data_IF_106325650920
#
_entry.id   IF_106325650920
#
_cell.length_a   1.000
_cell.length_b   1.000
_cell.length_c   1.000
_cell.angle_alpha   90.00
_cell.angle_beta   90.00
_cell.angle_gamma   90.00
#
_symmetry.space_group_name_H-M   'P 1'
#
loop_
_entity.id
_entity.type
_entity.pdbx_description
1 polymer ?
#
# COMPACT_ATOMS: atom_id res chain seq x y z
N UNK A 1 -27.22 -6.18 19.16
CA UNK A 1 -26.14 -5.63 19.72
C UNK A 1 -25.95 -4.78 21.30
N UNK A 2 -26.50 -5.65 22.21
CA UNK A 2 -26.76 -4.77 23.44
C UNK A 2 -25.73 -5.34 24.87
N UNK A 3 -24.81 -6.53 23.82
CA UNK A 3 -23.83 -7.14 25.20
C UNK A 3 -22.79 -6.85 24.80
N UNK A 4 -22.29 -5.86 24.17
CA UNK A 4 -20.92 -5.34 24.16
C UNK A 4 -20.41 -3.73 24.50
N UNK A 5 -21.73 -2.86 24.70
CA UNK A 5 -21.14 -1.51 25.73
C UNK A 5 -21.26 -2.00 27.28
N UNK A 6 -21.97 -3.08 27.88
CA UNK A 6 -21.96 -3.18 29.32
C UNK A 6 -19.99 -3.33 29.59
N UNK A 7 -19.07 -3.98 28.77
CA UNK A 7 -17.99 -4.27 29.16
C UNK A 7 -16.84 -2.68 29.15
N UNK A 8 -17.10 -1.94 28.28
CA UNK A 8 -16.08 -0.61 28.22
C UNK A 8 -16.79 -0.03 29.56
N UNK A 9 -18.21 0.57 30.20
CA UNK A 9 -18.43 1.10 31.14
C UNK A 9 -17.96 0.22 32.34
N UNK A 10 -17.97 -0.97 32.86
CA UNK A 10 -16.99 -1.65 33.90
C UNK A 10 -15.70 -1.46 34.18
N UNK A 11 -14.79 -1.29 33.01
CA UNK A 11 -13.25 -1.08 33.03
C UNK A 11 -13.19 0.28 33.85
N UNK A 12 -14.27 1.32 33.14
CA UNK A 12 -13.99 2.62 33.59
C UNK A 12 -14.22 2.71 35.47
N UNK A 13 -15.20 2.20 35.60
CA UNK A 13 -15.87 1.74 36.69
C UNK A 13 -14.94 1.07 37.82
N UNK A 14 -14.31 0.31 37.20
CA UNK A 14 -12.99 -0.43 38.52
C UNK A 14 -11.75 0.68 38.66
N UNK A 15 -11.40 1.27 37.35
CA UNK A 15 -10.46 2.20 37.45
C UNK A 15 -10.84 3.71 38.76
N UNK A 16 -12.34 3.74 38.59
CA UNK A 16 -12.52 5.11 39.65
C UNK A 16 -12.96 4.20 40.95
N UNK A 17 -13.11 2.87 40.83
CA UNK A 17 -13.56 2.47 42.38
C UNK A 17 -12.13 2.10 43.27
N UNK A 18 -11.40 1.53 42.37
CA UNK A 18 -10.10 1.32 43.05
C UNK A 18 -9.80 2.80 43.83
N UNK A 19 -9.86 3.51 43.73
CA UNK A 19 -9.51 4.55 44.36
C UNK A 19 -10.28 4.94 45.53
N UNK A 20 -11.12 4.30 46.03
CA UNK A 20 -12.00 4.28 47.59
C UNK A 20 -11.76 3.13 47.83
N UNK A 21 -10.73 2.84 48.59
CA UNK A 21 -10.47 2.02 50.24
C UNK A 21 -10.23 3.12 51.14
N UNK A 22 -12.20 3.03 51.80
CA UNK A 22 -12.09 3.82 52.94
C UNK A 22 -10.92 4.06 54.20
N UNK A 23 -10.37 5.05 54.54
CA UNK A 23 -9.27 5.00 55.76
C UNK A 23 -11.18 4.96 56.66
N UNK A 24 -11.29 4.75 57.35
CA UNK A 24 -11.86 4.85 58.85
C UNK A 24 -10.87 5.46 59.97
N UNK A 25 -12.48 6.96 59.53
CA UNK A 25 -11.93 8.09 60.23
C UNK A 25 -13.39 8.09 61.23
N UNK A 26 -13.13 7.71 62.76
CA UNK A 26 -14.14 8.26 63.37
C UNK A 26 -14.56 9.32 63.59
N UNK A 27 -15.82 10.06 64.40
CA UNK A 27 -16.58 10.78 64.18
C UNK A 27 -15.90 11.94 65.44
N UNK A 28 -15.20 11.47 66.24
CA UNK A 28 -14.39 12.05 66.89
C UNK A 28 -13.17 12.89 66.63
N UNK A 29 -12.71 12.71 65.48
CA UNK A 29 -11.45 13.35 64.70
C UNK A 29 -12.01 14.97 64.48
N UNK A 30 -13.24 15.90 64.91
CA UNK A 30 -13.75 16.99 64.65
C UNK A 30 -13.24 18.02 65.37
N UNK A 31 -12.60 18.42 66.02
CA UNK A 31 -12.09 19.01 66.98
C UNK A 31 -10.49 19.74 66.07
N UNK A 32 -10.60 21.36 66.18
CA UNK A 32 -9.81 22.21 65.55
C UNK A 32 -8.97 21.90 64.40
N UNK A 33 -9.67 23.63 63.74
CA UNK A 33 -9.39 24.71 62.69
C UNK A 33 -8.58 24.32 61.35
N UNK A 34 -8.42 23.36 61.10
CA UNK A 34 -7.46 23.48 59.66
C UNK A 34 -8.21 22.18 58.89
N UNK A 35 -8.44 22.92 57.74
CA UNK A 35 -8.89 21.16 56.73
C UNK A 35 -7.83 20.28 56.08
N UNK A 36 -8.75 19.16 57.54
CA UNK A 36 -7.44 18.21 57.24
C UNK A 36 -7.80 17.57 55.37
N UNK A 37 -6.50 17.81 54.72
CA UNK A 37 -6.84 17.33 53.10
C UNK A 37 -7.21 15.47 53.58
N UNK A 38 -8.14 14.97 52.51
CA UNK A 38 -8.02 13.32 52.74
C UNK A 38 -7.25 12.58 51.21
N UNK A 39 -6.51 13.19 50.40
CA UNK A 39 -5.67 12.96 48.97
C UNK A 39 -4.77 13.94 48.52
N UNK A 40 -3.60 13.87 48.16
CA UNK A 40 -2.89 13.68 47.88
C UNK A 40 -2.58 15.17 46.84
N UNK A 41 -4.24 15.15 46.06
CA UNK A 41 -4.48 16.06 45.11
C UNK A 41 -5.14 17.08 46.22
N UNK A 42 -5.53 17.50 47.73
CA UNK A 42 -5.70 18.71 48.39
C UNK A 42 -7.13 18.89 48.11
N UNK A 43 -7.64 17.38 47.88
CA UNK A 43 -9.09 17.45 48.29
C UNK A 43 -9.92 17.63 49.40
N UNK A 44 -10.81 18.54 49.82
CA UNK A 44 -11.25 18.50 51.48
C UNK A 44 -12.57 17.34 51.21
N UNK A 45 -13.06 17.60 52.72
CA UNK A 45 -14.30 16.64 53.01
C UNK A 45 -15.31 17.10 52.22
N UNK A 46 -15.82 18.77 52.44
CA UNK A 46 -16.78 19.77 52.01
C UNK A 46 -16.53 19.25 50.18
N UNK A 47 -15.11 19.22 49.71
CA UNK A 47 -15.93 18.92 48.15
C UNK A 47 -16.23 17.26 47.91
N UNK A 48 -15.37 16.25 49.01
CA UNK A 48 -16.25 14.96 49.03
C UNK A 48 -17.50 14.79 49.12
N UNK A 49 -18.20 15.96 49.59
CA UNK A 49 -20.12 15.78 50.02
C UNK A 49 -20.43 16.36 48.96
N UNK A 50 -20.00 17.62 48.27
CA UNK A 50 -20.47 18.64 47.23
C UNK A 50 -20.37 17.41 45.85
N UNK A 51 -19.43 17.04 45.62
CA UNK A 51 -19.41 15.86 44.72
C UNK A 51 -20.39 14.88 44.83
N UNK A 52 -20.64 14.01 46.43
CA UNK A 52 -21.18 13.09 46.50
C UNK A 52 -22.90 13.65 46.57
N UNK A 53 -23.24 14.80 46.41
CA UNK A 53 -24.65 15.74 46.69
C UNK A 53 -24.97 15.91 44.89
N UNK A 54 -23.59 16.52 44.42
CA UNK A 54 -24.06 16.27 42.63
C UNK A 54 -24.55 15.06 41.94
N UNK A 55 -23.68 14.24 42.51
CA UNK A 55 -24.41 12.47 41.96
C UNK A 55 -25.55 12.53 42.54
N UNK A 56 -26.44 13.07 43.21
CA UNK A 56 -27.73 12.50 43.75
C UNK A 56 -28.76 13.10 43.28
N UNK A 57 -29.13 13.32 42.00
CA UNK A 57 -30.31 13.36 41.67
C UNK A 57 -31.74 12.54 42.15
N UNK A 58 -32.51 13.57 42.95
CA UNK A 58 -33.61 13.08 43.58
C UNK A 58 -34.28 11.56 43.55
N UNK A 59 -33.77 10.71 42.04
CA UNK A 59 -34.44 9.31 41.99
C UNK A 59 -33.32 8.75 41.73
N UNK A 60 -32.21 8.68 41.20
CA UNK A 60 -31.35 7.34 41.65
C UNK A 60 -31.00 7.02 40.08
N UNK A 61 -30.96 7.21 39.33
CA UNK A 61 -31.05 7.27 38.03
C UNK A 61 -29.93 8.62 37.09
N UNK A 62 -28.78 7.66 36.91
CA UNK A 62 -27.76 8.98 36.46
C UNK A 62 -27.70 9.27 34.63
N UNK A 63 -28.12 10.83 34.94
CA UNK A 63 -27.30 10.88 33.33
C UNK A 63 -26.56 11.48 32.94
N UNK A 64 -26.13 11.56 31.90
CA UNK A 64 -24.60 12.05 31.45
C UNK A 64 -23.90 13.46 31.44
N UNK A 65 -24.76 14.51 31.80
CA UNK A 65 -24.37 15.43 32.04
C UNK A 65 -23.80 15.54 33.57
N UNK A 66 -24.07 14.48 35.09
CA UNK A 66 -23.36 15.10 35.70
C UNK A 66 -22.20 14.60 36.04
N UNK A 67 -22.14 13.44 35.10
CA UNK A 67 -20.82 13.10 35.25
C UNK A 67 -19.66 13.84 34.15
N UNK A 68 -20.07 14.67 33.38
CA UNK A 68 -19.31 15.91 32.89
C UNK A 68 -19.13 16.82 34.43
N UNK A 69 -20.17 17.49 34.75
CA UNK A 69 -19.49 18.13 36.30
C UNK A 69 -18.77 17.33 36.83
N UNK A 70 -18.64 16.37 37.63
CA UNK A 70 -17.51 15.89 37.97
C UNK A 70 -16.10 15.92 37.35
N UNK A 71 -16.14 15.36 35.86
CA UNK A 71 -15.00 14.97 35.31
C UNK A 71 -14.76 16.51 35.42
N UNK A 72 -14.93 17.78 35.07
CA UNK A 72 -14.56 19.04 34.86
C UNK A 72 -14.16 19.76 36.27
N UNK A 73 -15.01 19.21 36.93
CA UNK A 73 -14.22 20.19 38.15
C UNK A 73 -12.79 19.06 39.11
N UNK A 74 -12.79 17.97 38.96
CA UNK A 74 -11.51 17.16 39.21
C UNK A 74 -10.29 17.98 38.25
N UNK A 75 -10.54 17.95 37.29
CA UNK A 75 -9.72 18.50 36.12
C UNK A 75 -9.03 20.38 36.47
N UNK A 76 -10.14 20.55 36.82
CA UNK A 76 -9.60 22.15 37.51
C UNK A 76 -9.12 22.45 38.83
N UNK A 77 -9.04 20.69 39.56
CA UNK A 77 -8.53 21.26 40.92
C UNK A 77 -6.73 20.61 40.89
N UNK A 78 -7.10 19.49 39.27
CA UNK A 78 -5.65 19.00 39.27
C UNK A 78 -4.62 19.67 38.71
N UNK A 79 -5.40 20.91 37.87
CA UNK A 79 -4.30 21.62 37.19
C UNK A 79 -3.80 23.31 37.86
N UNK A 80 -4.51 23.61 38.67
CA UNK A 80 -4.25 24.43 39.80
C UNK A 80 -4.24 26.11 38.78
N UNK A 81 -5.35 26.49 39.01
CA UNK A 81 -5.92 27.91 38.22
C UNK A 81 -4.89 28.44 37.09
N UNK A 82 -4.85 27.66 36.50
CA UNK A 82 -4.24 28.17 34.91
C UNK A 82 -5.67 27.96 34.47
N UNK A 83 -6.40 29.44 34.22
CA UNK A 83 -7.02 30.09 32.99
C UNK A 83 -7.62 28.99 32.22
N UNK A 84 -8.71 29.12 32.00
CA UNK A 84 -9.90 27.99 31.26
C UNK A 84 -8.93 27.92 29.72
N UNK A 85 -8.46 26.34 29.52
CA UNK A 85 -8.02 25.91 28.66
C UNK A 85 -9.21 26.12 27.88
N UNK A 86 -9.10 27.04 26.75
CA UNK A 86 -10.18 27.38 25.47
C UNK A 86 -10.35 25.89 25.01
N UNK A 87 -11.90 26.47 24.94
CA UNK A 87 -12.24 24.92 24.08
C UNK A 87 -12.54 25.53 22.35
N UNK A 88 -12.01 24.67 21.92
CA UNK A 88 -12.64 24.80 20.26
C UNK A 88 -12.65 23.68 19.54
N UNK A 89 -13.49 23.78 18.20
CA UNK A 89 -13.91 23.23 17.28
C UNK A 89 -12.81 22.28 16.79
N UNK A 90 -13.00 21.06 16.37
CA UNK A 90 -11.97 20.44 14.85
C UNK A 90 -13.36 19.88 14.02
N UNK A 91 -13.46 20.30 12.73
CA UNK A 91 -14.00 19.86 11.90
C UNK A 91 -13.44 19.23 10.73
N UNK A 92 -13.77 18.28 9.81
CA UNK A 92 -13.12 17.50 8.81
C UNK A 92 -14.72 17.98 7.71
N UNK A 93 -13.81 18.76 6.71
CA UNK A 93 -14.38 19.10 5.46
C UNK A 93 -14.66 17.49 4.58
N UNK A 94 -15.72 17.50 4.92
CA UNK A 94 -16.17 16.10 3.54
C UNK A 94 -17.26 16.67 2.30
N UNK A 95 -17.16 17.70 2.34
CA UNK A 95 -17.91 18.22 1.03
C UNK A 95 -17.08 17.47 -0.06
N UNK A 96 -18.35 16.59 -1.23
CA UNK A 96 -17.96 16.20 -2.49
C UNK A 96 -17.47 14.73 -2.30
N UNK A 97 -17.41 14.30 -0.56
CA UNK A 97 -16.70 12.69 -0.87
C UNK A 97 -17.99 11.95 -0.62
N UNK A 98 -17.90 11.02 -0.83
CA UNK A 98 -18.85 9.67 -0.46
C UNK A 98 -18.24 8.86 1.32
N UNK A 99 -19.10 8.92 1.94
CA UNK A 99 -18.51 8.16 3.62
C UNK A 99 -19.39 6.77 3.17
N UNK A 100 -20.13 6.12 2.02
CA UNK A 100 -20.96 5.05 2.25
C UNK A 100 -20.30 3.76 2.52
N UNK A 101 -18.49 3.79 2.04
CA UNK A 101 -18.15 2.00 2.65
C UNK A 101 -16.95 2.69 4.03
N UNK A 102 -17.14 3.24 4.50
CA UNK A 102 -16.87 3.56 6.54
C UNK A 102 -17.67 2.68 7.36
N UNK A 103 -17.23 1.86 7.88
CA UNK A 103 -17.69 1.14 9.07
C UNK A 103 -18.68 2.48 10.15
N UNK A 104 -18.46 3.32 10.38
CA UNK A 104 -18.22 4.95 11.31
C UNK A 104 -17.83 6.44 11.20
N UNK A 105 -19.27 6.34 9.77
CA UNK A 105 -18.82 8.29 9.71
C UNK A 105 -18.83 9.13 11.06
N UNK A 106 -19.02 8.68 11.88
CA UNK A 106 -19.44 9.49 13.47
C UNK A 106 -18.09 10.35 13.67
N UNK A 107 -16.87 9.25 13.67
CA UNK A 107 -15.42 9.74 13.65
C UNK A 107 -14.76 11.59 13.09
N UNK A 108 -15.43 11.75 12.21
CA UNK A 108 -15.56 12.86 11.39
C UNK A 108 -16.70 13.73 11.86
N UNK A 109 -17.60 13.71 12.73
CA UNK A 109 -17.97 14.65 13.48
C UNK A 109 -17.27 15.37 13.70
N UNK A 110 -18.00 16.68 14.10
CA UNK A 110 -17.25 17.87 15.06
C UNK A 110 -17.22 17.50 16.12
N UNK A 111 -16.04 18.23 16.65
CA UNK A 111 -15.42 17.72 18.13
C UNK A 111 -15.30 18.91 18.82
N UNK A 112 -15.55 19.39 19.93
CA UNK A 112 -15.19 20.25 21.09
C UNK A 112 -14.13 19.77 21.35
N UNK A 113 -12.66 20.46 21.65
CA UNK A 113 -11.76 19.46 22.60
C UNK A 113 -10.94 21.11 22.78
N UNK A 114 -9.95 20.82 24.16
CA UNK A 114 -9.11 22.07 24.42
C UNK A 114 -7.76 22.38 23.88
N UNK A 115 -7.80 24.21 23.79
CA UNK A 115 -6.49 24.22 22.71
C UNK A 115 -5.84 23.99 23.63
N UNK A 116 -4.41 24.24 23.15
CA UNK A 116 -3.04 22.53 23.50
C UNK A 116 -3.17 21.23 24.24
N UNK A 117 -4.30 20.56 24.10
CA UNK A 117 -4.65 19.46 23.98
C UNK A 117 -3.80 18.95 22.89
N UNK A 118 -3.96 17.36 22.85
CA UNK A 118 -3.43 15.84 21.30
C UNK A 118 -4.42 15.46 20.73
N UNK A 119 -4.72 15.69 19.88
CA UNK A 119 -5.36 15.03 18.71
C UNK A 119 -5.27 14.09 17.89
N UNK A 120 -5.98 13.11 18.36
CA UNK A 120 -5.21 11.67 16.90
C UNK A 120 -6.22 11.74 15.76
N UNK A 121 -5.49 12.27 14.68
CA UNK A 121 -6.26 12.07 13.44
C UNK A 121 -6.86 10.68 13.42
N UNK A 122 -7.93 10.79 13.20
CA UNK A 122 -8.97 9.43 13.15
C UNK A 122 -8.69 8.21 11.74
N UNK A 123 -8.74 7.36 12.13
CA UNK A 123 -8.83 6.27 10.65
C UNK A 123 -9.87 6.76 9.93
N UNK A 124 -10.03 6.92 8.99
CA UNK A 124 -11.37 7.45 7.66
C UNK A 124 -10.47 6.37 6.08
N UNK A 125 -11.99 6.57 5.45
CA UNK A 125 -11.32 6.37 3.94
C UNK A 125 -12.19 7.14 3.16
N UNK A 126 -11.87 8.58 2.65
CA UNK A 126 -13.35 9.53 1.94
C UNK A 126 -13.09 8.87 0.39
N UNK A 127 -14.15 8.25 -0.37
CA UNK A 127 -14.13 8.36 -1.58
C UNK A 127 -14.66 9.21 -2.62
N UNK A 128 -13.74 9.41 -3.08
CA UNK A 128 -14.31 10.53 -4.43
C UNK A 128 -13.89 9.87 -5.68
N UNK A 129 -14.48 9.41 -7.00
CA UNK A 129 -14.39 8.73 -8.04
C UNK A 129 -13.02 9.38 -8.40
N UNK A 130 -11.82 9.00 -9.22
CA UNK A 130 -10.79 9.98 -9.51
C UNK A 130 -10.03 10.28 -8.40
N UNK A 131 -10.18 10.05 -7.60
CA UNK A 131 -8.83 10.93 -6.75
C UNK A 131 -8.73 9.63 -5.35
N UNK A 132 -7.41 9.72 -5.10
CA UNK A 132 -6.65 9.32 -4.44
C UNK A 132 -6.90 10.26 -3.15
N UNK A 133 -7.69 10.39 -1.55
CA UNK A 133 -7.39 10.70 -0.33
C UNK A 133 -6.02 10.23 0.03
N UNK A 134 -4.80 10.83 0.44
CA UNK A 134 -3.82 10.60 1.36
C UNK A 134 -3.79 11.50 2.82
N UNK A 135 -4.88 12.52 3.28
CA UNK A 135 -4.69 12.29 4.51
C UNK A 135 -5.75 14.02 4.85
N UNK A 136 -5.11 14.42 5.31
CA UNK A 136 -5.96 15.79 6.10
C UNK A 136 -5.16 17.00 5.91
N UNK A 137 -5.06 17.79 4.97
CA UNK A 137 -5.03 19.27 5.71
C UNK A 137 -4.85 20.29 6.31
N UNK A 138 -3.93 20.22 7.24
CA UNK A 138 -4.65 22.26 7.25
C UNK A 138 -2.88 23.10 7.70
N UNK A 139 -3.29 24.40 7.43
CA UNK A 139 -1.94 25.05 7.14
C UNK A 139 -1.18 24.74 6.21
N UNK A 140 -1.52 24.12 5.23
CA UNK A 140 -0.14 23.33 4.17
C UNK A 140 0.62 21.76 4.65
N UNK A 141 0.05 21.50 5.80
CA UNK A 141 0.80 20.62 6.25
C UNK A 141 -0.97 19.30 6.04
N UNK A 142 -0.30 18.15 5.62
CA UNK A 142 -0.72 16.95 5.74
C UNK A 142 -0.56 16.11 6.94
N UNK A 143 -1.73 15.53 7.49
CA UNK A 143 -1.64 15.03 8.56
C UNK A 143 -2.70 13.92 8.01
N UNK A 144 -1.62 12.34 8.47
CA UNK A 144 -2.21 11.17 7.89
C UNK A 144 -2.72 10.10 9.72
N UNK A 145 -3.71 9.42 9.29
CA UNK A 145 -4.72 8.99 9.97
C UNK A 145 -3.38 8.12 11.05
N UNK A 146 -3.87 8.72 12.36
CA UNK A 146 -2.99 7.95 13.61
C UNK A 146 -1.68 9.65 14.00
N UNK A 147 -1.86 10.39 13.48
CA UNK A 147 -1.28 11.30 13.37
C UNK A 147 -1.78 12.28 14.59
N UNK A 148 -0.36 12.46 15.73
CA UNK A 148 -0.61 13.32 16.65
C UNK A 148 -1.11 15.29 16.54
N UNK A 149 -2.08 15.63 15.92
CA UNK A 149 -2.33 17.29 16.14
C UNK A 149 -2.21 18.12 17.66
N UNK A 150 -1.06 19.62 17.95
CA UNK A 150 -1.39 19.48 18.83
C UNK A 150 -2.55 20.42 18.49
N UNK A 151 -3.92 20.73 19.37
CA UNK A 151 -4.78 21.85 19.12
C UNK A 151 -4.37 23.24 19.55
N UNK A 152 -4.49 23.99 18.44
CA UNK A 152 -4.06 25.29 18.28
C UNK A 152 -5.23 25.99 19.52
N UNK A 153 -5.15 27.79 19.78
CA UNK A 153 -6.05 28.71 20.25
C UNK A 153 -7.05 28.78 19.57
N UNK A 154 -7.42 28.44 18.28
CA UNK A 154 -8.46 28.67 17.23
C UNK A 154 -9.27 27.23 17.13
N UNK A 155 -10.27 27.54 16.28
CA UNK A 155 -11.29 26.52 15.68
C UNK A 155 -10.41 26.01 14.15
N UNK A 156 -10.28 24.55 14.28
CA UNK A 156 -9.76 23.60 13.26
C UNK A 156 -10.78 23.43 11.97
N UNK A 157 -10.59 23.53 11.01
CA UNK A 157 -10.97 22.97 10.18
C UNK A 157 -9.93 22.11 8.99
N UNK A 158 -9.68 20.55 8.83
CA UNK A 158 -9.34 19.70 8.10
C UNK A 158 -9.56 19.88 6.72
N UNK A 159 -8.92 20.34 5.75
CA UNK A 159 -9.45 19.84 4.04
C UNK A 159 -8.55 18.60 3.71
N UNK A 160 -9.54 18.02 3.29
CA UNK A 160 -8.75 16.91 2.58
C UNK A 160 -8.22 17.30 1.57
N UNK A 161 -7.15 16.23 1.69
CA UNK A 161 -5.66 16.26 0.72
C UNK A 161 -5.71 15.19 -0.31
N UNK A 162 -5.64 15.99 -1.39
CA UNK A 162 -6.26 14.53 -2.35
C UNK A 162 -5.36 14.47 -4.00
N UNK A 163 -5.25 13.35 -4.62
CA UNK A 163 -4.35 13.82 -5.70
C UNK A 163 -4.96 13.01 -6.83
N UNK A 164 -4.80 13.03 -7.67
CA UNK A 164 -5.83 12.77 -9.23
C UNK A 164 -5.07 11.59 -9.44
N UNK A 165 -6.06 10.67 -9.24
CA UNK A 165 -5.53 9.32 -10.08
C UNK A 165 -5.31 9.55 -12.11
N UNK A 166 -4.58 8.77 -12.39
CA UNK A 166 -4.01 8.54 -13.52
C UNK A 166 -3.46 6.94 -13.72
N UNK A 167 -4.03 7.18 -14.93
CA UNK A 167 -4.05 5.83 -16.00
C UNK A 167 -2.56 5.27 -16.48
N UNK A 168 -1.66 4.52 -16.29
CA UNK A 168 -0.67 4.12 -16.91
C UNK A 168 -0.92 2.85 -17.56
N UNK A 169 -1.10 2.65 -19.40
CA UNK A 169 -1.39 1.96 -19.80
C UNK A 169 -0.15 1.39 -20.95
N UNK A 170 0.15 0.12 -20.63
CA UNK A 170 1.50 -0.69 -21.54
C UNK A 170 1.09 -1.59 -22.40
N UNK A 171 1.78 -1.11 -23.28
CA UNK A 171 1.46 -1.90 -24.59
C UNK A 171 2.90 -2.89 -25.11
N UNK A 172 2.38 -4.17 -25.63
CA UNK A 172 3.58 -4.71 -26.08
C UNK A 172 4.22 -4.13 -27.76
N UNK A 173 3.09 -3.28 -28.40
CA UNK A 173 3.58 -3.11 -29.75
C UNK A 173 2.83 -3.77 -31.00
N UNK A 174 2.77 -3.46 -31.81
CA UNK A 174 2.16 -3.96 -32.97
C UNK A 174 3.03 -4.92 -33.58
N UNK A 175 3.09 -5.76 -33.05
CA UNK A 175 3.47 -7.02 -33.89
C UNK A 175 3.04 -8.27 -33.40
N UNK A 176 3.14 -9.21 -34.94
CA UNK A 176 2.01 -10.35 -35.14
C UNK A 176 2.25 -11.48 -34.30
N UNK A 177 3.81 -11.33 -33.86
CA UNK A 177 4.52 -12.25 -33.05
C UNK A 177 4.26 -12.36 -31.22
N UNK A 178 3.28 -11.45 -30.80
CA UNK A 178 3.17 -11.15 -29.43
C UNK A 178 2.28 -11.84 -29.50
N UNK A 179 2.04 -12.68 -28.17
CA UNK A 179 1.20 -13.83 -27.48
C UNK A 179 0.46 -12.96 -26.33
N UNK A 180 -0.96 -13.93 -26.63
CA UNK A 180 -1.95 -13.05 -25.75
C UNK A 180 -2.25 -11.65 -25.93
N UNK A 181 -2.65 -10.92 -24.94
CA UNK A 181 -3.35 -9.58 -24.69
C UNK A 181 -2.25 -8.38 -24.92
N UNK A 182 -2.14 -8.28 -25.88
CA UNK A 182 -0.97 -7.33 -26.16
C UNK A 182 -0.86 -5.67 -25.08
N UNK A 183 -1.64 -5.17 -24.45
CA UNK A 183 -2.03 -4.43 -23.32
C UNK A 183 -2.49 -5.08 -22.05
N UNK A 184 -2.06 -3.81 -21.07
CA UNK A 184 -2.42 -3.97 -19.73
C UNK A 184 -2.35 -2.11 -18.81
N UNK A 185 -3.32 -2.09 -18.16
CA UNK A 185 -3.43 -0.55 -17.93
C UNK A 185 -3.42 -0.90 -15.96
N UNK A 186 -2.65 0.19 -15.37
CA UNK A 186 -3.02 0.51 -13.85
C UNK A 186 -3.11 1.66 -13.44
N UNK A 187 -3.74 1.52 -12.42
CA UNK A 187 -3.85 2.98 -11.71
C UNK A 187 -3.24 3.47 -10.56
N UNK A 188 -2.73 4.91 -10.67
CA UNK A 188 -2.01 5.47 -9.59
C UNK A 188 -2.33 6.95 -9.16
N UNK A 189 -1.71 7.66 -8.43
CA UNK A 189 -2.20 9.13 -7.75
C UNK A 189 -0.67 9.57 -8.19
N UNK A 190 -1.05 10.99 -8.94
CA UNK A 190 -0.28 11.73 -9.47
C UNK A 190 1.01 11.87 -8.15
N UNK A 191 2.07 12.31 -8.53
CA UNK A 191 3.05 12.35 -7.66
C UNK A 191 4.13 11.28 -7.01
N UNK A 192 3.03 10.04 -6.72
CA UNK A 192 3.09 8.85 -6.70
C UNK A 192 4.18 8.24 -7.20
N UNK A 193 5.38 7.49 -6.76
CA UNK A 193 6.19 6.46 -7.06
C UNK A 193 5.48 5.21 -7.28
N UNK A 194 5.56 4.11 -8.58
CA UNK A 194 5.25 2.94 -9.02
C UNK A 194 6.15 2.33 -9.59
N UNK A 195 6.20 0.89 -9.45
CA UNK A 195 7.20 -0.02 -9.95
C UNK A 195 6.48 -0.67 -11.50
N UNK A 196 7.21 -0.09 -12.52
CA UNK A 196 6.91 -0.33 -13.71
C UNK A 196 6.73 -2.26 -13.90
N UNK A 197 6.00 -2.76 -14.96
CA UNK A 197 6.03 -4.09 -15.03
C UNK A 197 7.52 -4.77 -15.25
N UNK A 198 7.70 -6.25 -14.70
CA UNK A 198 8.54 -7.38 -15.06
C UNK A 198 8.47 -7.49 -16.81
N UNK A 199 9.69 -8.12 -16.97
CA UNK A 199 10.23 -8.13 -18.51
C UNK A 199 9.44 -9.42 -18.64
N UNK A 200 8.75 -10.23 -18.00
CA UNK A 200 7.81 -11.66 -18.14
C UNK A 200 6.11 -10.65 -18.63
N UNK A 201 6.22 -9.21 -18.08
CA UNK A 201 4.47 -8.82 -18.37
C UNK A 201 3.96 -9.33 -19.49
N UNK A 202 4.44 -9.38 -20.74
CA UNK A 202 4.26 -9.60 -22.49
C UNK A 202 5.54 -10.42 -22.79
N UNK A 203 4.73 -11.14 -23.82
CA UNK A 203 6.01 -12.73 -24.26
C UNK A 203 5.39 -12.44 -26.23
N UNK A 204 6.95 -12.15 -26.57
CA UNK A 204 7.03 -12.08 -27.96
C UNK A 204 8.12 -13.07 -28.19
N UNK A 205 7.58 -14.17 -29.48
CA UNK A 205 8.43 -15.44 -29.71
C UNK A 205 9.91 -14.60 -30.34
N UNK A 206 10.77 -15.25 -29.40
CA UNK A 206 12.49 -14.96 -30.39
C UNK A 206 13.14 -13.51 -29.67
N UNK A 207 12.17 -12.88 -28.87
CA UNK A 207 12.39 -11.83 -28.26
C UNK A 207 12.39 -11.66 -26.70
N UNK A 208 13.56 -10.74 -26.00
CA UNK A 208 12.99 -10.25 -24.58
C UNK A 208 12.68 -8.84 -24.82
N UNK A 209 11.67 -8.93 -23.62
CA UNK A 209 11.55 -7.81 -23.04
C UNK A 209 12.61 -6.56 -22.17
N UNK A 210 13.01 -5.67 -22.84
CA UNK A 210 14.34 -4.97 -21.80
C UNK A 210 14.05 -3.52 -21.69
N UNK A 211 12.96 -2.99 -21.72
CA UNK A 211 12.39 -2.34 -21.54
C UNK A 211 10.98 -1.79 -21.77
N UNK A 212 10.18 -0.42 -21.53
CA UNK A 212 9.58 0.56 -21.69
C UNK A 212 9.47 1.79 -22.05
N UNK A 213 9.25 2.46 -23.32
CA UNK A 213 9.24 3.65 -23.83
C UNK A 213 8.26 4.10 -23.60
N UNK A 214 8.55 5.49 -22.78
CA UNK A 214 7.20 6.12 -21.94
C UNK A 214 6.81 7.27 -23.34
N UNK A 215 5.80 7.65 -23.18
CA UNK A 215 5.62 8.60 -24.49
C UNK A 215 5.30 9.86 -23.90
N UNK A 216 5.40 10.10 -22.07
CA UNK A 216 5.09 11.28 -21.57
C UNK A 216 6.78 12.07 -21.61
N UNK A 217 7.50 11.41 -21.44
CA UNK A 217 8.80 11.99 -21.56
C UNK A 217 9.98 11.46 -22.39
N UNK A 218 9.82 10.73 -23.50
CA UNK A 218 10.18 10.03 -24.54
C UNK A 218 11.73 9.50 -23.94
N UNK A 219 11.37 9.10 -22.52
CA UNK A 219 12.79 7.83 -21.84
C UNK A 219 12.46 6.84 -21.97
N UNK A 220 13.41 5.66 -21.92
CA UNK A 220 13.09 4.16 -22.09
C UNK A 220 13.76 3.82 -20.43
N UNK A 221 12.56 3.36 -19.78
CA UNK A 221 12.67 2.33 -18.78
C UNK A 221 13.04 1.17 -18.30
N UNK A 222 13.60 0.61 -17.66
CA UNK A 222 14.14 -0.72 -17.78
C UNK A 222 12.88 -1.63 -16.87
N UNK A 223 12.55 -3.00 -16.70
CA UNK A 223 11.94 -3.50 -16.60
C UNK A 223 11.90 -2.80 -15.07
N UNK A 224 10.93 -3.45 -14.15
CA UNK A 224 11.01 -2.75 -12.41
C UNK A 224 11.37 -1.55 -12.16
N UNK A 225 11.30 -0.75 -12.84
CA UNK A 225 11.79 0.23 -12.69
C UNK A 225 11.01 1.39 -11.49
N UNK A 226 11.43 2.11 -10.43
CA UNK A 226 10.32 3.33 -10.25
C UNK A 226 10.50 4.34 -11.17
N UNK A 227 9.04 4.63 -11.57
CA UNK A 227 8.05 5.66 -12.26
C UNK A 227 7.30 6.73 -11.68
N UNK A 228 7.57 7.62 -11.03
CA UNK A 228 6.49 8.78 -10.28
C UNK A 228 5.76 9.22 -11.35
N UNK A 229 4.61 9.09 -11.19
CA UNK A 229 3.68 9.26 -11.88
C UNK A 229 3.07 10.59 -12.31
N UNK A 230 2.72 11.21 -13.41
CA UNK A 230 2.21 12.25 -13.72
C UNK A 230 1.06 12.98 -13.74
N UNK A 231 0.76 14.18 -13.90
CA UNK A 231 -0.29 14.97 -13.89
C UNK A 231 -0.98 13.80 -14.96
N UNK A 232 -1.34 13.43 -15.64
CA UNK A 232 -2.17 13.18 -16.76
C UNK A 232 -1.77 11.45 -17.16
N UNK A 233 -2.65 10.82 -18.04
CA UNK A 233 -2.23 9.24 -18.04
C UNK A 233 -1.10 9.21 -19.00
N UNK A 234 -0.43 8.13 -18.85
CA UNK A 234 0.68 7.78 -19.56
C UNK A 234 0.38 6.46 -20.50
N UNK A 235 1.35 6.49 -21.29
CA UNK A 235 1.31 5.17 -22.32
C UNK A 235 2.69 4.47 -22.24
N UNK A 236 3.00 3.73 -21.78
CA UNK A 236 4.23 2.42 -22.40
C UNK A 236 4.03 1.50 -23.24
N UNK A 237 5.15 1.60 -23.84
CA UNK A 237 5.39 0.61 -25.52
C UNK A 237 6.58 -0.57 -24.76
N UNK A 238 6.29 -1.23 -24.89
CA UNK A 238 7.56 -2.11 -24.68
C UNK A 238 8.83 -2.52 -25.85
N UNK A 239 10.07 -2.33 -25.19
CA UNK A 239 10.99 -1.89 -25.76
C UNK A 239 11.64 -3.92 -26.08
N UNK A 240 11.77 -4.31 -26.90
CA UNK A 240 12.17 -5.86 -27.37
C UNK A 240 13.41 -5.90 -28.02
N UNK A 241 14.16 -6.79 -27.75
CA UNK A 241 15.45 -7.21 -28.11
C UNK A 241 15.56 -8.95 -28.27
N UNK A 242 16.14 -9.01 -29.65
CA UNK A 242 16.30 -10.53 -29.99
C UNK A 242 17.03 -10.85 -28.81
N UNK A 243 16.52 -12.39 -29.05
CA UNK A 243 16.75 -13.59 -27.72
C UNK A 243 17.70 -14.19 -28.38
N UNK A 244 18.75 -14.81 -28.61
CA UNK A 244 19.67 -15.34 -28.72
C UNK A 244 19.26 -16.81 -28.84
N UNK A 245 19.38 -17.76 -29.67
CA UNK A 245 19.33 -19.63 -29.92
C UNK A 245 20.50 -19.75 -29.79
N UNK A 246 20.44 -21.04 -29.05
CA UNK A 246 21.46 -22.06 -29.33
C UNK A 246 21.16 -22.75 -30.16
N UNK A 247 21.96 -22.69 -31.48
CA UNK A 247 21.74 -24.02 -32.32
C UNK A 247 22.69 -24.84 -32.36
N UNK A 248 22.79 -26.34 -32.45
CA UNK A 248 23.40 -27.38 -31.97
C UNK A 248 23.30 -27.95 -33.43
N UNK A 249 24.91 -28.65 -34.27
CA UNK A 249 24.78 -29.81 -35.06
C UNK A 249 25.34 -30.68 -34.09
N UNK A 250 24.92 -31.95 -34.38
CA UNK A 250 25.66 -33.49 -34.22
C UNK A 250 25.76 -34.12 -34.83
N UNK A 251 27.18 -35.24 -35.23
CA UNK A 251 27.39 -36.24 -36.17
C UNK A 251 26.75 -37.14 -35.42
N UNK A 252 25.78 -37.31 -34.00
CA UNK A 252 24.44 -38.52 -33.65
C UNK A 252 25.47 -40.06 -34.20
N UNK A 253 26.77 -40.29 -33.82
CA UNK A 253 28.03 -41.27 -34.23
C UNK A 253 28.37 -41.71 -33.22
N UNK A 254 28.03 -41.48 -32.05
CA UNK A 254 28.05 -41.69 -30.08
C UNK A 254 29.28 -41.14 -29.30
N UNK A 255 29.71 -39.88 -30.02
CA UNK A 255 30.65 -39.13 -29.53
C UNK A 255 30.06 -37.69 -28.99
N UNK A 256 30.22 -37.44 -28.37
CA UNK A 256 29.25 -35.81 -27.52
C UNK A 256 30.25 -34.79 -28.18
N UNK A 257 31.33 -35.15 -28.06
CA UNK A 257 32.16 -33.91 -28.81
C UNK A 257 32.42 -33.38 -30.42
N UNK A 258 31.84 -34.35 -30.73
CA UNK A 258 31.55 -34.51 -32.40
C UNK A 258 30.15 -33.70 -32.72
N UNK A 259 30.18 -32.42 -32.06
CA UNK A 259 29.21 -31.33 -32.25
C UNK A 259 29.47 -29.65 -32.68
N UNK A 260 29.11 -28.80 -33.69
CA UNK A 260 28.79 -28.05 -33.70
C UNK A 260 27.96 -26.99 -32.92
N UNK A 261 28.38 -26.18 -32.52
CA UNK A 261 27.09 -24.97 -31.74
C UNK A 261 27.22 -23.43 -32.49
N UNK A 262 26.39 -23.03 -32.45
CA UNK A 262 26.65 -21.65 -33.00
C UNK A 262 25.32 -20.73 -31.84
N UNK A 263 25.46 -19.06 -31.98
CA UNK A 263 24.27 -18.27 -31.87
C UNK A 263 23.48 -17.96 -32.81
N UNK A 264 22.35 -18.10 -33.31
CA UNK A 264 21.66 -17.27 -34.11
C UNK A 264 20.32 -16.91 -33.33
N UNK A 265 19.60 -16.14 -34.19
CA UNK A 265 18.45 -15.69 -33.55
C UNK A 265 16.78 -15.58 -34.70
N UNK A 266 15.74 -15.55 -33.98
CA UNK A 266 14.51 -16.02 -34.76
C UNK A 266 14.36 -14.94 -35.95
N UNK A 267 14.41 -15.34 -37.04
CA UNK A 267 13.93 -14.88 -38.62
C UNK A 267 15.62 -15.14 -39.22
N UNK A 268 17.14 -15.31 -38.67
CA UNK A 268 18.21 -15.64 -38.94
C UNK A 268 17.96 -16.86 -40.46
N UNK A 269 18.86 -16.82 -41.57
CA UNK A 269 18.86 -17.98 -42.44
C UNK A 269 19.86 -18.69 -42.53
N UNK A 270 19.97 -20.14 -41.69
CA UNK A 270 21.26 -20.84 -41.66
C UNK A 270 20.99 -21.83 -42.61
N UNK A 271 22.31 -21.90 -43.14
CA UNK A 271 22.77 -23.01 -44.23
C UNK A 271 23.71 -24.04 -43.96
N UNK A 272 22.63 -25.28 -44.04
CA UNK A 272 23.85 -26.62 -43.69
C UNK A 272 25.16 -26.71 -44.62
N UNK A 273 25.73 -27.01 -43.35
CA UNK A 273 26.91 -27.15 -43.80
C UNK A 273 27.43 -28.56 -44.31
N UNK A 274 28.91 -28.68 -45.14
CA UNK A 274 29.18 -29.76 -45.55
C UNK A 274 29.65 -31.00 -44.42
N UNK A 275 29.30 -32.08 -44.35
CA UNK A 275 29.84 -32.92 -42.72
C UNK A 275 31.10 -33.26 -43.09
N UNK A 276 31.42 -32.66 -41.75
CA UNK A 276 33.29 -33.00 -41.95
C UNK A 276 33.12 -34.11 -40.98
N UNK A 277 32.24 -34.69 -40.20
CA UNK A 277 32.23 -36.25 -39.43
C UNK A 277 32.53 -37.46 -39.88
N UNK A 278 33.00 -38.76 -38.99
CA UNK A 278 33.06 -39.80 -39.80
C UNK A 278 31.87 -40.59 -38.92
N UNK A 279 31.43 -41.59 -39.14
CA UNK A 279 30.66 -42.77 -38.46
C UNK A 279 31.15 -44.08 -39.01
N UNK A 280 31.99 -44.68 -38.84
CA UNK A 280 32.94 -45.87 -39.18
C UNK A 280 32.42 -45.55 -40.90
N UNK A 281 32.28 -47.17 -41.72
CA UNK A 281 31.90 -47.12 -42.86
C UNK A 281 30.40 -46.60 -43.55
N UNK A 282 30.04 -45.88 -42.60
CA UNK A 282 28.52 -45.22 -43.10
C UNK A 282 28.58 -43.97 -44.18
N UNK A 283 27.41 -43.93 -44.86
CA UNK A 283 27.96 -42.96 -45.47
C UNK A 283 26.93 -41.75 -45.20
N UNK A 284 27.13 -40.42 -44.94
CA UNK A 284 26.01 -39.10 -44.78
C UNK A 284 25.27 -39.07 -45.54
N UNK A 285 23.69 -38.94 -45.23
CA UNK A 285 22.72 -38.59 -46.01
C UNK A 285 21.71 -37.38 -46.15
N UNK A 286 22.69 -36.67 -44.87
CA UNK A 286 22.30 -35.17 -44.84
C UNK A 286 21.64 -34.95 -42.85
N UNK A 287 21.55 -33.82 -42.92
CA UNK A 287 21.19 -33.14 -41.47
C UNK A 287 19.43 -33.16 -41.62
N UNK A 288 19.46 -33.58 -39.76
CA UNK A 288 17.86 -34.04 -39.63
C UNK A 288 17.66 -33.29 -38.48
N UNK A 289 16.43 -31.90 -39.28
CA UNK A 289 15.69 -31.69 -38.48
C UNK A 289 14.24 -31.05 -37.96
N UNK A 290 13.74 -31.77 -36.84
CA UNK A 290 11.64 -31.91 -37.09
C UNK A 290 11.39 -32.58 -37.67
N UNK A 291 12.51 -34.11 -37.89
CA UNK A 291 11.90 -35.17 -38.78
C UNK A 291 12.46 -34.97 -40.69
N UNK A 292 12.22 -33.66 -40.94
CA UNK A 292 13.61 -33.44 -42.47
C UNK A 292 14.34 -33.95 -42.48
N UNK A 293 14.97 -34.09 -43.78
CA UNK A 293 16.28 -34.52 -44.12
C UNK A 293 17.08 -33.61 -44.85
N UNK A 294 17.88 -32.07 -44.29
CA UNK A 294 18.23 -31.48 -45.22
C UNK A 294 19.33 -31.62 -45.66
N UNK A 295 19.78 -31.22 -47.12
CA UNK A 295 21.13 -31.70 -47.63
C UNK A 295 22.28 -30.17 -47.40
N UNK A 296 23.11 -30.45 -47.28
CA UNK A 296 24.42 -29.25 -47.34
C UNK A 296 24.01 -27.92 -48.16
N UNK A 297 23.81 -26.69 -47.77
CA UNK A 297 23.49 -25.68 -48.71
C UNK A 297 22.01 -25.54 -48.86
N UNK A 298 21.12 -26.39 -47.89
CA UNK A 298 20.08 -26.14 -48.07
C UNK A 298 19.82 -25.06 -47.48
N UNK A 299 18.76 -23.96 -47.10
CA UNK A 299 18.58 -23.15 -46.19
C UNK A 299 17.59 -23.26 -45.02
N UNK A 300 17.66 -23.05 -43.45
CA UNK A 300 16.53 -23.08 -42.33
C UNK A 300 16.71 -21.63 -42.17
N UNK A 301 15.06 -21.55 -42.00
CA UNK A 301 15.08 -19.75 -41.60
C UNK A 301 15.07 -20.62 -39.69
N UNK A 302 15.19 -19.70 -39.39
CA UNK A 302 15.48 -20.13 -37.88
C UNK A 302 13.84 -19.22 -36.99
N UNK A 303 13.25 -20.58 -36.71
CA UNK A 303 11.95 -20.18 -36.10
C UNK A 303 12.13 -19.09 -34.69
N UNK A 304 10.56 -18.47 -34.56
CA UNK A 304 10.92 -18.01 -33.43
C UNK A 304 10.34 -19.21 -32.31
N UNK A 305 11.13 -18.71 -31.20
CA UNK A 305 11.26 -19.94 -29.92
C UNK A 305 10.90 -19.18 -28.64
N UNK A 306 10.46 -19.82 -27.72
CA UNK A 306 10.02 -19.34 -26.62
C UNK A 306 11.52 -19.11 -25.98
N UNK A 307 12.10 -18.04 -25.43
CA UNK A 307 13.23 -18.01 -24.67
C UNK A 307 14.03 -19.33 -23.61
N UNK A 308 14.80 -19.62 -23.62
CA UNK A 308 15.16 -21.18 -23.39
C UNK A 308 14.99 -22.35 -24.24
N UNK A 309 14.61 -22.11 -25.53
CA UNK A 309 14.69 -23.14 -26.16
C UNK A 309 16.15 -22.93 -26.94
N UNK A 310 16.30 -24.30 -27.85
CA UNK A 310 17.42 -24.63 -28.74
C UNK A 310 16.78 -24.89 -30.01
N UNK A 311 17.59 -25.58 -30.78
CA UNK A 311 17.92 -25.99 -32.31
C UNK A 311 18.61 -26.56 -32.05
N UNK A 312 17.78 -28.41 -32.33
CA UNK A 312 18.65 -29.43 -31.97
C UNK A 312 19.10 -30.01 -33.64
N UNK A 313 20.18 -30.37 -34.40
CA UNK A 313 20.11 -31.06 -35.94
C UNK A 313 21.28 -31.97 -35.53
N UNK A 314 20.59 -33.22 -36.41
CA UNK A 314 21.51 -34.44 -36.00
C UNK A 314 21.49 -34.89 -37.36
N UNK A 315 22.51 -35.64 -37.30
CA UNK A 315 23.32 -36.29 -39.15
C UNK A 315 22.49 -37.56 -39.02
N UNK A 316 22.14 -37.41 -40.13
CA UNK A 316 21.49 -38.77 -40.38
C UNK A 316 22.75 -39.95 -41.73
N UNK A 317 22.90 -41.21 -40.94
CA UNK A 317 23.87 -42.23 -42.20
C UNK A 317 22.74 -43.13 -42.23
N UNK A 318 23.25 -44.01 -43.24
CA UNK A 318 22.60 -45.12 -44.30
C UNK A 318 23.85 -46.04 -44.81
#
# INVERSE_FOLDING_TARGET
>A
MFKRIVSCILTAIISVCALFAPVNVSAEDMVDEEPKYIYNNKMTVFDAIKIKRSLIANDGLYQLEDYEYVRDTLIRKRIGDKTFSNTVSIRFDTEGFSLEKYPDPTVLDSKIVYAGSTFIIPYHVLKKSGFYHAGWDYNGKTYVQGDKFTVPDENVVFTPSCYTYHTLTFYAGDYEDVIEYPYFSVQGAEGFGTELPDSSRFTRAGYKLVGWRCDYDDISYGPVARYTIPDKDVMFTAVWQPSPITLSISANNGVSTDKITETVYCGDEFVFPECTFTNGDKTFLGWRYNGIVYKPGNVLKIPALIPGQSIVIVAKWG
#
